data_IF_871773699892
#
_entry.id   IF_871773699892
#
_cell.length_a   1.000
_cell.length_b   1.000
_cell.length_c   1.000
_cell.angle_alpha   90.00
_cell.angle_beta   90.00
_cell.angle_gamma   90.00
#
_symmetry.space_group_name_H-M   'P 1'
#
loop_
_entity.id
_entity.type
_entity.pdbx_description
1 polymer ?
#
# COMPACT_ATOMS: atom_id res chain seq x y z
N UNK A 1 57.95 -50.53 -3.74
CA UNK A 1 57.09 -49.50 -4.50
C UNK A 1 55.89 -48.81 -4.40
N UNK A 2 55.99 -47.81 -4.86
CA UNK A 2 55.96 -46.72 -4.71
C UNK A 2 54.27 -45.87 -4.53
N UNK A 3 53.74 -45.49 -4.08
CA UNK A 3 52.11 -44.82 -4.12
C UNK A 3 52.22 -43.49 -4.46
N UNK A 4 52.77 -43.28 -5.82
CA UNK A 4 52.34 -41.73 -6.32
C UNK A 4 51.16 -41.60 -7.22
N UNK A 5 50.25 -42.16 -7.08
CA UNK A 5 48.98 -42.03 -7.99
C UNK A 5 47.66 -40.88 -7.44
N UNK A 6 47.86 -40.91 -6.17
CA UNK A 6 47.10 -39.57 -5.68
C UNK A 6 47.60 -37.82 -5.46
N UNK A 7 48.35 -37.57 -6.44
CA UNK A 7 48.84 -36.40 -6.54
C UNK A 7 47.15 -35.58 -6.52
N UNK A 8 46.98 -34.78 -5.38
CA UNK A 8 45.67 -33.98 -5.89
C UNK A 8 46.12 -32.71 -7.11
N UNK A 9 45.01 -32.94 -7.78
CA UNK A 9 45.69 -31.74 -8.73
C UNK A 9 45.13 -29.92 -8.25
N UNK A 10 46.51 -29.85 -7.58
CA UNK A 10 46.06 -28.15 -6.59
C UNK A 10 45.35 -27.64 -7.14
N UNK A 11 44.64 -27.11 -6.74
CA UNK A 11 43.46 -26.40 -6.69
C UNK A 11 43.64 -24.87 -7.31
N UNK A 12 44.04 -24.63 -8.44
CA UNK A 12 44.20 -23.59 -9.31
C UNK A 12 42.74 -23.11 -8.87
N UNK A 13 42.98 -21.91 -8.08
CA UNK A 13 42.12 -20.46 -7.64
C UNK A 13 42.65 -19.58 -9.27
N UNK A 14 41.46 -20.16 -9.95
CA UNK A 14 41.56 -19.07 -11.46
C UNK A 14 40.52 -17.87 -10.64
N UNK A 15 41.38 -16.73 -9.86
CA UNK A 15 40.86 -15.68 -10.08
C UNK A 15 40.30 -15.17 -11.42
N UNK A 16 39.39 -15.62 -11.43
CA UNK A 16 38.23 -14.73 -12.27
C UNK A 16 38.17 -13.30 -11.99
N UNK A 17 39.25 -12.96 -12.93
CA UNK A 17 38.65 -10.87 -12.76
C UNK A 17 37.80 -10.78 -13.31
N UNK A 18 36.58 -10.72 -12.70
CA UNK A 18 35.31 -10.68 -12.67
C UNK A 18 35.22 -8.92 -13.28
N UNK A 19 35.12 -8.57 -14.47
CA UNK A 19 35.57 -6.92 -14.34
C UNK A 19 34.68 -6.29 -14.02
N UNK A 20 35.07 -5.40 -12.97
CA UNK A 20 33.68 -4.69 -12.08
C UNK A 20 33.28 -3.47 -13.16
N UNK A 21 32.46 -4.40 -13.92
CA UNK A 21 31.59 -3.18 -14.37
C UNK A 21 30.57 -2.11 -13.63
N UNK A 22 31.54 -1.09 -13.65
CA UNK A 22 30.45 0.45 -13.34
C UNK A 22 29.08 0.54 -13.29
N UNK A 23 28.58 -0.15 -12.63
CA UNK A 23 26.99 -0.49 -12.72
C UNK A 23 26.26 1.09 -12.47
N UNK A 24 26.11 2.16 -13.28
CA UNK A 24 25.25 2.95 -13.21
C UNK A 24 24.01 2.98 -12.41
N UNK A 25 24.71 3.81 -11.30
CA UNK A 25 23.41 3.71 -9.76
C UNK A 25 21.91 3.62 -10.24
N UNK A 26 21.68 4.04 -11.39
CA UNK A 26 20.27 3.82 -11.42
C UNK A 26 20.21 2.14 -12.43
N UNK A 27 21.18 1.15 -12.02
CA UNK A 27 20.98 -0.33 -12.94
C UNK A 27 20.77 -1.41 -11.66
N UNK A 28 19.60 -1.76 -11.81
CA UNK A 28 18.83 -2.80 -10.86
C UNK A 28 17.81 -2.12 -10.00
N UNK A 29 17.39 -0.56 -9.97
CA UNK A 29 16.99 0.43 -9.13
C UNK A 29 15.17 0.04 -10.38
N UNK A 30 14.43 0.70 -9.46
CA UNK A 30 12.87 0.36 -10.31
C UNK A 30 12.72 1.83 -10.72
N UNK A 31 13.53 2.64 -11.70
CA UNK A 31 13.61 3.97 -11.04
C UNK A 31 12.40 4.06 -11.85
N UNK A 32 11.93 3.92 -13.27
CA UNK A 32 11.21 3.95 -14.58
C UNK A 32 9.38 4.15 -13.57
N UNK A 33 9.60 2.78 -12.92
CA UNK A 33 8.46 2.61 -12.16
C UNK A 33 8.10 3.43 -10.84
N UNK A 34 9.11 4.08 -10.13
CA UNK A 34 8.92 4.72 -9.45
C UNK A 34 8.74 6.30 -10.13
N UNK A 35 9.12 6.93 -10.68
CA UNK A 35 9.16 7.85 -11.83
C UNK A 35 7.52 8.01 -12.45
N UNK A 36 7.13 6.60 -12.94
CA UNK A 36 5.39 6.25 -13.19
C UNK A 36 4.74 6.80 -12.20
N UNK A 37 4.95 6.26 -10.77
CA UNK A 37 4.03 6.15 -9.72
C UNK A 37 3.98 7.67 -9.30
N UNK A 38 5.09 8.90 -9.13
CA UNK A 38 4.98 9.41 -8.95
C UNK A 38 4.68 10.96 -9.64
N UNK A 39 4.47 10.63 -10.78
CA UNK A 39 3.51 11.40 -11.70
C UNK A 39 2.37 11.19 -11.73
N UNK A 40 1.92 9.79 -11.85
CA UNK A 40 0.17 9.47 -11.36
C UNK A 40 -0.07 10.22 -10.17
N UNK A 41 0.11 9.57 -8.84
CA UNK A 41 0.30 10.48 -7.68
C UNK A 41 -0.01 12.11 -7.65
N UNK A 42 0.74 12.93 -8.45
CA UNK A 42 1.07 14.16 -8.48
C UNK A 42 0.37 14.81 -9.32
N UNK A 43 -0.14 13.80 -10.72
CA UNK A 43 -1.58 14.06 -11.50
C UNK A 43 -2.73 14.11 -10.91
N UNK A 44 -2.82 12.64 -10.02
CA UNK A 44 -3.88 12.59 -8.93
C UNK A 44 -4.07 14.03 -7.97
N UNK A 45 -3.06 14.49 -7.35
CA UNK A 45 -3.20 15.62 -6.23
C UNK A 45 -3.53 16.92 -6.94
N UNK A 46 -3.38 17.21 -8.37
CA UNK A 46 -3.13 18.45 -9.02
C UNK A 46 -4.77 18.16 -10.07
N UNK A 47 -5.26 17.11 -9.62
CA UNK A 47 -7.00 16.65 -10.50
C UNK A 47 -7.45 18.19 -10.99
N UNK A 48 -7.38 19.05 -9.93
CA UNK A 48 -8.54 20.37 -10.22
C UNK A 48 -7.47 20.97 -11.37
N UNK A 49 -6.06 20.97 -11.66
CA UNK A 49 -5.50 21.22 -12.95
C UNK A 49 -5.25 20.41 -13.83
N UNK A 50 -5.78 19.33 -13.83
CA UNK A 50 -6.24 18.10 -15.36
C UNK A 50 -7.04 18.05 -15.68
N UNK A 51 -7.76 18.53 -14.41
CA UNK A 51 -9.79 17.67 -15.29
C UNK A 51 -10.28 19.14 -16.19
N UNK A 52 -11.22 18.59 -17.36
CA UNK A 52 -11.21 19.55 -18.10
C UNK A 52 -13.18 20.02 -18.08
N UNK A 53 -13.40 19.06 -17.30
CA UNK A 53 -14.62 19.34 -16.29
C UNK A 53 -15.29 18.72 -15.39
N UNK A 54 -16.37 20.16 -14.60
CA UNK A 54 -16.24 19.64 -13.22
C UNK A 54 -16.58 17.83 -13.19
N UNK A 55 -16.46 16.94 -12.30
CA UNK A 55 -16.49 15.67 -12.70
C UNK A 55 -18.03 15.04 -11.86
N UNK A 56 -18.30 15.55 -11.32
CA UNK A 56 -19.57 15.70 -10.55
C UNK A 56 -20.62 16.08 -11.46
N UNK A 57 -20.92 17.24 -12.51
CA UNK A 57 -22.23 17.39 -13.12
C UNK A 57 -22.50 16.48 -14.47
N UNK A 58 -23.82 15.90 -14.07
CA UNK A 58 -24.61 15.27 -15.41
C UNK A 58 -24.96 16.23 -16.22
N UNK A 59 -24.62 15.76 -17.14
CA UNK A 59 -25.16 16.23 -18.71
C UNK A 59 -26.35 14.71 -19.39
N UNK A 60 -27.30 14.94 -19.29
CA UNK A 60 -27.91 13.48 -20.03
C UNK A 60 -28.44 13.96 -21.16
N UNK A 61 -27.74 14.59 -22.27
CA UNK A 61 -27.65 15.26 -23.23
C UNK A 61 -26.43 14.23 -24.47
N UNK A 62 -25.27 14.43 -23.21
CA UNK A 62 -23.94 13.83 -23.75
C UNK A 62 -23.95 12.10 -22.59
N UNK A 63 -25.15 11.57 -22.64
CA UNK A 63 -25.21 10.39 -22.22
C UNK A 63 -24.48 9.05 -22.72
N UNK A 64 -23.33 8.11 -22.58
CA UNK A 64 -22.94 6.91 -23.36
C UNK A 64 -21.99 7.60 -24.64
N UNK A 65 -21.43 8.84 -24.27
CA UNK A 65 -20.92 9.60 -25.29
C UNK A 65 -19.88 9.08 -26.02
N UNK A 66 -19.10 8.32 -27.13
CA UNK A 66 -17.64 8.23 -27.10
C UNK A 66 -16.44 9.25 -27.56
N UNK A 67 -15.60 8.87 -27.04
CA UNK A 67 -14.86 9.57 -27.02
C UNK A 67 -14.29 10.74 -27.90
N UNK A 68 -14.13 12.09 -28.04
CA UNK A 68 -14.03 13.30 -28.59
C UNK A 68 -13.21 13.94 -28.38
N UNK A 69 -13.08 15.11 -28.94
CA UNK A 69 -12.45 16.13 -28.53
C UNK A 69 -12.92 17.06 -27.32
N UNK A 70 -13.65 17.25 -27.25
CA UNK A 70 -14.92 17.75 -26.13
C UNK A 70 -14.64 16.55 -24.80
N UNK A 71 -14.69 14.88 -24.75
CA UNK A 71 -14.85 14.27 -23.64
C UNK A 71 -13.35 13.31 -24.36
N UNK A 72 -12.55 13.63 -23.54
CA UNK A 72 -10.90 12.61 -24.08
C UNK A 72 -11.84 11.48 -24.24
N UNK A 73 -11.98 10.97 -22.80
CA UNK A 73 -12.36 9.53 -22.77
C UNK A 73 -13.75 9.09 -22.64
N UNK A 74 -14.68 9.81 -23.77
CA UNK A 74 -16.26 9.94 -23.48
C UNK A 74 -16.97 10.17 -21.93
N UNK A 75 -18.19 9.97 -22.06
CA UNK A 75 -19.13 10.33 -20.77
C UNK A 75 -19.45 9.03 -20.59
N UNK A 76 -19.81 8.33 -18.61
CA UNK A 76 -20.50 7.26 -18.73
C UNK A 76 -22.21 7.52 -19.10
N UNK A 77 -22.86 6.46 -17.93
CA UNK A 77 -24.48 6.85 -18.26
C UNK A 77 -25.40 8.11 -17.56
N UNK A 78 -24.04 9.04 -17.14
CA UNK A 78 -25.27 9.85 -16.47
C UNK A 78 -24.46 11.30 -17.55
N UNK A 79 -23.64 11.18 -18.20
CA UNK A 79 -23.23 11.91 -19.18
C UNK A 79 -22.45 12.87 -18.42
N UNK A 80 -21.37 12.66 -17.27
CA UNK A 80 -20.30 13.05 -16.68
C UNK A 80 -19.27 12.30 -17.49
N UNK A 81 -17.97 13.54 -17.58
CA UNK A 81 -16.94 13.24 -17.86
C UNK A 81 -15.99 11.99 -17.54
N UNK A 82 -15.72 11.42 -18.13
CA UNK A 82 -14.46 9.87 -17.82
C UNK A 82 -13.11 10.55 -16.99
N UNK A 83 -12.67 11.56 -18.10
CA UNK A 83 -11.25 11.72 -17.79
C UNK A 83 -11.12 12.32 -16.60
N UNK A 84 -11.93 13.56 -15.93
CA UNK A 84 -12.41 14.28 -15.38
C UNK A 84 -12.39 13.52 -13.84
N UNK A 85 -13.82 12.33 -14.01
CA UNK A 85 -13.40 11.52 -13.06
C UNK A 85 -12.78 10.43 -12.55
N UNK A 86 -11.76 10.29 -13.48
CA UNK A 86 -10.64 9.43 -13.33
C UNK A 86 -10.15 10.09 -12.19
N UNK A 87 -9.30 11.62 -12.49
CA UNK A 87 -8.39 12.68 -12.08
C UNK A 87 -9.10 12.32 -10.47
N UNK A 88 -10.15 13.10 -10.13
CA UNK A 88 -10.66 13.21 -9.23
C UNK A 88 -10.94 12.23 -8.32
N UNK A 89 -11.63 10.87 -9.02
CA UNK A 89 -11.46 9.50 -8.04
C UNK A 89 -10.16 9.04 -7.75
N UNK A 90 -9.18 9.27 -8.56
CA UNK A 90 -7.80 9.19 -8.08
C UNK A 90 -7.00 9.89 -6.72
N UNK A 91 -7.65 11.33 -6.82
CA UNK A 91 -7.57 12.07 -5.47
C UNK A 91 -8.14 11.45 -4.63
N UNK A 92 -9.30 11.30 -4.67
CA UNK A 92 -9.98 10.95 -3.33
C UNK A 92 -9.11 9.60 -3.06
N UNK A 93 -9.13 8.20 -3.88
CA UNK A 93 -8.94 7.10 -3.55
C UNK A 93 -7.09 7.80 -2.88
N UNK A 94 -6.42 8.21 -3.07
CA UNK A 94 -5.13 8.72 -2.71
C UNK A 94 -5.31 9.42 -0.96
N UNK A 95 -6.13 10.40 -0.86
CA UNK A 95 -6.28 10.79 0.73
C UNK A 95 -7.09 9.69 1.29
N UNK A 96 -8.14 8.98 1.23
CA UNK A 96 -8.60 7.88 1.64
C UNK A 96 -7.49 7.05 2.23
N UNK A 97 -6.97 6.39 1.23
CA UNK A 97 -5.68 5.41 1.33
C UNK A 97 -4.89 5.93 2.45
N UNK A 98 -4.07 7.23 2.10
CA UNK A 98 -3.37 7.54 2.95
C UNK A 98 -3.59 7.77 3.88
N UNK A 99 -4.66 8.70 4.41
CA UNK A 99 -5.16 9.09 5.93
C UNK A 99 -5.45 7.71 6.49
N UNK A 100 -6.06 6.78 5.88
CA UNK A 100 -6.49 5.27 6.72
C UNK A 100 -5.10 4.70 7.25
N UNK A 101 -4.03 4.64 6.15
CA UNK A 101 -2.48 3.95 6.63
C UNK A 101 -1.99 4.68 7.38
N UNK A 102 -2.01 6.54 7.73
CA UNK A 102 -1.80 6.71 9.04
C UNK A 102 -2.10 6.22 10.12
N UNK A 103 -3.70 6.58 10.31
CA UNK A 103 -4.58 5.90 11.12
C UNK A 103 -4.01 4.35 11.47
N UNK A 104 -3.93 3.32 10.98
CA UNK A 104 -4.12 1.77 11.15
C UNK A 104 -2.41 1.68 11.54
N UNK A 105 -1.53 2.33 11.05
CA UNK A 105 -0.15 2.27 11.51
C UNK A 105 -0.01 2.86 12.53
N UNK A 106 -0.23 3.70 13.02
CA UNK A 106 0.21 4.51 14.47
C UNK A 106 -0.59 3.72 15.41
N UNK A 107 -1.93 3.08 15.20
CA UNK A 107 -2.82 2.02 16.31
C UNK A 107 -1.75 0.72 16.30
N UNK A 108 -1.04 0.31 15.18
CA UNK A 108 -0.45 -0.83 14.94
C UNK A 108 0.72 -0.94 15.27
N UNK A 109 1.57 -0.16 15.54
CA UNK A 109 3.06 0.24 16.46
C UNK A 109 2.78 0.64 17.86
N UNK A 110 1.81 1.20 17.75
CA UNK A 110 1.56 1.35 19.89
C UNK A 110 1.22 -0.10 20.23
N UNK A 111 -0.33 -0.68 19.67
CA UNK A 111 -0.54 -1.95 19.96
C UNK A 111 0.57 -3.20 20.04
N UNK A 112 0.95 -3.22 19.18
CA UNK A 112 2.25 -4.40 18.24
C UNK A 112 3.28 -4.05 19.22
N UNK A 113 4.56 -2.82 19.82
CA UNK A 113 5.13 -2.36 20.57
C UNK A 113 4.41 -2.59 21.70
N UNK A 114 3.36 -2.40 22.09
CA UNK A 114 2.97 -2.70 23.55
C UNK A 114 3.46 -4.36 23.91
N UNK A 115 2.10 -5.19 22.87
CA UNK A 115 2.43 -6.26 23.37
C UNK A 115 3.23 -7.17 23.26
N UNK A 116 4.51 -6.71 22.35
CA UNK A 116 5.75 -7.11 22.04
C UNK A 116 6.78 -6.63 23.42
N UNK A 117 6.74 -6.08 24.18
CA UNK A 117 6.90 -6.33 25.81
C UNK A 117 6.13 -6.50 26.59
N UNK A 118 5.14 -6.36 26.54
CA UNK A 118 4.20 -7.25 27.47
C UNK A 118 4.60 -8.55 28.20
N UNK A 119 4.03 -8.61 29.75
CA UNK A 119 4.73 -9.98 30.45
C UNK A 119 2.91 -11.09 29.34
N UNK A 120 3.46 -12.40 29.35
CA UNK A 120 2.86 -13.36 28.38
C UNK A 120 0.96 -13.29 28.63
N UNK A 121 0.56 -13.11 29.61
CA UNK A 121 -0.58 -13.20 29.98
C UNK A 121 -1.19 -12.13 29.35
N UNK A 122 -0.99 -10.82 29.56
CA UNK A 122 -1.34 -9.55 28.89
C UNK A 122 -1.17 -9.44 27.12
N UNK A 123 0.15 -10.02 26.47
CA UNK A 123 0.39 -10.09 25.10
C UNK A 123 -0.64 -11.28 24.84
N UNK A 124 -0.94 -12.29 25.49
CA UNK A 124 -2.08 -13.57 25.13
C UNK A 124 -3.44 -12.38 24.73
N UNK A 125 -4.06 -11.89 25.58
CA UNK A 125 -5.07 -11.47 26.00
C UNK A 125 -5.12 -10.24 24.76
N UNK A 126 -4.19 -9.73 24.49
CA UNK A 126 -3.99 -8.34 22.98
C UNK A 126 -4.18 -9.58 22.16
N UNK A 127 -3.71 -10.81 21.83
CA UNK A 127 -3.29 -11.47 20.64
C UNK A 127 -4.70 -12.04 20.24
N UNK A 128 -5.70 -12.04 21.63
CA UNK A 128 -7.08 -12.95 21.65
C UNK A 128 -7.73 -11.63 20.91
N UNK A 129 -7.61 -10.93 21.28
CA UNK A 129 -8.45 -9.24 20.60
C UNK A 129 -8.19 -9.31 19.72
N UNK A 130 -7.07 -9.23 18.83
CA UNK A 130 -6.55 -9.10 17.77
C UNK A 130 -7.21 -9.78 16.74
N UNK A 131 -7.71 -11.53 17.21
CA UNK A 131 -7.51 -12.91 16.53
C UNK A 131 -9.67 -12.74 16.14
N UNK A 132 -10.40 -12.26 17.68
CA UNK A 132 -11.87 -11.52 17.09
C UNK A 132 -11.70 -10.63 16.07
N UNK A 133 -11.02 -10.18 15.83
CA UNK A 133 -11.32 -8.46 15.05
C UNK A 133 -10.87 -9.53 13.47
N UNK A 134 -9.93 -10.59 13.10
CA UNK A 134 -9.59 -11.13 12.08
C UNK A 134 -10.55 -12.06 11.68
N UNK A 135 -11.51 -12.24 13.07
CA UNK A 135 -12.49 -13.63 12.53
C UNK A 135 -14.08 -12.94 11.33
N UNK A 136 -13.93 -11.82 11.72
CA UNK A 136 -15.11 -10.94 10.96
C UNK A 136 -14.36 -10.46 9.86
N UNK A 137 -15.17 -10.86 8.98
CA UNK A 137 -14.43 -9.98 6.93
C UNK A 137 -14.90 -8.84 7.29
N UNK A 138 -13.22 -8.46 6.51
CA UNK A 138 -13.23 -6.92 6.53
C UNK A 138 -13.68 -6.08 5.95
N UNK A 139 -14.51 -6.51 5.10
CA UNK A 139 -15.67 -5.47 4.47
C UNK A 139 -17.07 -5.46 5.32
N UNK A 140 -17.17 -6.73 5.68
CA UNK A 140 -18.66 -6.18 6.42
C UNK A 140 -18.36 -5.47 7.58
N UNK A 141 -17.58 -5.45 8.45
CA UNK A 141 -17.06 -4.64 9.51
C UNK A 141 -16.89 -3.48 9.25
N UNK A 142 -16.11 -2.84 7.93
CA UNK A 142 -16.36 -1.84 7.00
C UNK A 142 -17.36 -0.86 7.05
N UNK A 143 -18.55 -1.65 6.40
CA UNK A 143 -19.89 -1.62 6.15
C UNK A 143 -20.55 -1.20 7.72
N UNK A 144 -20.51 -1.88 8.42
CA UNK A 144 -21.31 -1.62 9.70
C UNK A 144 -20.76 -0.31 10.50
N UNK A 145 -19.85 -0.43 10.05
CA UNK A 145 -18.97 0.95 10.58
C UNK A 145 -19.35 1.88 10.63
N UNK A 146 -19.38 2.48 9.18
CA UNK A 146 -19.74 3.23 7.86
C UNK A 146 -21.23 3.38 8.46
N UNK A 147 -22.35 2.13 8.60
CA UNK A 147 -23.27 2.37 8.84
C UNK A 147 -23.96 3.18 9.65
N UNK A 148 -23.05 2.72 10.75
CA UNK A 148 -22.92 3.66 12.28
C UNK A 148 -22.41 5.33 12.04
N UNK A 149 -21.68 5.71 11.56
CA UNK A 149 -21.22 6.67 11.57
C UNK A 149 -21.80 7.51 10.13
N UNK A 150 -23.07 7.01 9.52
CA UNK A 150 -24.41 7.80 9.12
C UNK A 150 -23.40 8.27 7.41
N UNK A 151 -22.92 9.42 7.26
CA UNK A 151 -22.28 10.18 6.27
C UNK A 151 -21.21 9.35 5.73
N UNK A 152 -21.13 9.41 4.72
CA UNK A 152 -19.64 8.50 3.71
C UNK A 152 -19.16 9.83 3.37
N UNK A 153 -18.14 10.14 4.15
CA UNK A 153 -17.46 11.27 3.38
C UNK A 153 -15.33 10.73 3.64
N UNK A 154 -14.83 11.40 2.95
CA UNK A 154 -13.57 11.06 3.03
C UNK A 154 -12.82 10.45 4.77
N UNK A 155 -12.87 11.45 5.42
CA UNK A 155 -12.40 11.27 6.78
C UNK A 155 -13.43 10.09 7.69
N UNK A 156 -14.79 10.51 7.68
CA UNK A 156 -15.20 8.61 8.01
C UNK A 156 -14.72 7.31 7.47
N UNK A 157 -14.58 7.56 6.04
CA UNK A 157 -14.18 6.39 5.51
C UNK A 157 -12.53 6.15 5.73
N UNK A 158 -11.75 7.27 5.49
CA UNK A 158 -10.11 6.89 6.02
C UNK A 158 -9.94 6.23 7.76
N UNK A 159 -11.14 6.83 8.19
CA UNK A 159 -11.03 6.29 10.09
C UNK A 159 -11.66 5.07 9.88
N UNK A 160 -12.36 4.53 9.64
CA UNK A 160 -13.42 3.37 9.37
C UNK A 160 -12.53 2.36 9.08
N UNK A 161 -11.79 2.23 8.05
CA UNK A 161 -10.82 1.45 7.14
C UNK A 161 -9.22 1.50 8.14
N UNK A 162 -8.87 2.94 8.51
CA UNK A 162 -7.86 2.90 9.89
C UNK A 162 -8.02 2.13 10.86
N UNK A 163 -8.85 2.10 11.33
CA UNK A 163 -9.37 1.37 12.48
C UNK A 163 -10.08 0.14 12.66
N UNK A 164 -10.01 -0.35 11.28
CA UNK A 164 -10.31 -1.92 10.85
C UNK A 164 -8.96 -3.01 10.19
N UNK A 165 -8.27 -2.06 9.94
CA UNK A 165 -6.72 -2.59 8.76
C UNK A 165 -5.51 -2.54 9.93
N UNK A 166 -5.75 -2.55 11.51
CA UNK A 166 -3.85 -2.45 12.03
C UNK A 166 -3.97 -3.94 12.36
N UNK A 167 -4.44 -4.72 13.00
CA UNK A 167 -4.72 -5.67 13.21
C UNK A 167 -2.96 -6.22 12.40
N UNK A 168 -3.26 -6.85 11.30
CA UNK A 168 -2.08 -7.57 10.80
C UNK A 168 -0.74 -6.78 10.90
N UNK A 169 -0.60 -5.38 10.77
CA UNK A 169 0.91 -4.60 10.94
C UNK A 169 1.19 -4.94 12.57
N UNK A 170 0.18 -4.61 13.43
CA UNK A 170 0.70 -4.82 14.66
C UNK A 170 1.22 -6.54 15.15
N UNK A 171 0.70 -7.38 14.70
CA UNK A 171 1.20 -8.64 14.90
C UNK A 171 2.77 -8.79 14.36
N UNK A 172 3.24 -7.99 13.23
CA UNK A 172 4.48 -7.74 12.27
C UNK A 172 5.05 -7.38 13.83
N UNK A 173 5.06 -5.60 13.96
CA UNK A 173 5.26 -4.58 14.77
C UNK A 173 6.05 -6.23 16.13
N UNK A 174 4.66 -6.46 16.41
CA UNK A 174 4.92 -7.08 18.09
C UNK A 174 6.19 -7.89 17.72
N UNK A 175 5.78 -8.94 16.67
CA UNK A 175 7.02 -9.96 16.11
C UNK A 175 8.90 -9.57 16.15
N UNK A 176 8.79 -8.11 15.67
CA UNK A 176 10.23 -7.41 15.37
C UNK A 176 10.60 -6.73 17.28
N UNK A 177 9.82 -6.15 17.86
CA UNK A 177 9.71 -5.45 18.82
C UNK A 177 10.36 -7.16 20.00
N UNK A 178 9.71 -8.59 20.06
CA UNK A 178 10.13 -9.48 20.70
C UNK A 178 11.49 -10.07 20.31
N UNK A 179 11.75 -9.74 18.93
CA UNK A 179 12.98 -10.18 18.35
C UNK A 179 14.13 -9.41 18.62
N UNK A 180 14.01 -7.68 18.38
CA UNK A 180 15.00 -7.10 19.51
C UNK A 180 15.10 -7.52 20.83
N UNK A 181 14.37 -7.71 21.40
CA UNK A 181 14.26 -7.87 23.39
C UNK A 181 15.26 -9.40 23.24
N UNK A 182 14.99 -10.23 22.22
CA UNK A 182 15.95 -11.75 22.93
C UNK A 182 17.09 -11.69 22.27
N UNK A 183 17.37 -10.27 21.26
CA UNK A 183 19.18 -10.07 21.18
C UNK A 183 19.68 -9.55 21.69
N UNK A 184 19.24 -8.71 22.86
CA UNK A 184 20.09 -7.98 24.00
C UNK A 184 20.40 -9.36 25.01
#
# INVERSE_FOLDING_TARGET
MTNHLFELAGNRKTETVIPKSKKKWYQGKPVVSAVILILIVLGCLCAELIMTKDPTYMDLLNYNKAPDREFLFGTDTMGRDIFSMIWYGGRISILIGGLATVISTFIAVVVGAFSGVAPAWLDELIMRFTEIFLSIPTLLLIILLQAIMGEANILSLSFVIGVTSWTSIAKVVRTEVRQIRNSE
#
